data_IF_288221556169
#
_entry.id   IF_288221556169
#
_cell.length_a   1.000
_cell.length_b   1.000
_cell.length_c   1.000
_cell.angle_alpha   90.00
_cell.angle_beta   90.00
_cell.angle_gamma   90.00
#
_symmetry.space_group_name_H-M   'P 1'
#
loop_
_entity.id
_entity.type
_entity.pdbx_description
1 polymer ?
#
# COMPACT_ATOMS: atom_id res chain seq x y z
N UNK A 1 -10.20 -26.17 -12.34
CA UNK A 1 -8.90 -24.92 -11.98
C UNK A 1 -7.71 -25.44 -11.97
N UNK A 2 -7.06 -24.34 -13.05
CA UNK A 2 -5.88 -24.33 -13.36
C UNK A 2 -5.09 -23.91 -11.95
N UNK A 3 -4.20 -24.45 -11.43
CA UNK A 3 -3.70 -23.86 -10.14
C UNK A 3 -2.62 -22.75 -11.28
N UNK A 4 -3.14 -21.79 -10.53
CA UNK A 4 -2.32 -20.23 -10.84
C UNK A 4 -0.86 -20.47 -10.42
N UNK A 5 0.05 -20.86 -11.92
CA UNK A 5 1.29 -20.85 -11.91
C UNK A 5 2.58 -19.83 -10.79
N UNK A 6 1.50 -19.01 -10.17
CA UNK A 6 2.12 -18.05 -8.85
C UNK A 6 1.61 -18.02 -7.63
N UNK A 7 1.02 -19.00 -7.31
CA UNK A 7 0.98 -19.37 -6.08
C UNK A 7 1.95 -20.08 -5.33
N UNK A 8 2.88 -20.74 -5.92
CA UNK A 8 3.72 -21.37 -5.40
C UNK A 8 5.21 -19.96 -5.03
N UNK A 9 5.08 -18.84 -5.33
CA UNK A 9 5.86 -17.87 -4.98
C UNK A 9 5.14 -17.09 -4.08
N UNK A 10 3.76 -16.79 -3.69
CA UNK A 10 2.67 -16.44 -2.96
C UNK A 10 3.14 -17.27 -1.61
N UNK A 11 3.03 -19.01 -1.43
CA UNK A 11 3.06 -19.25 -0.24
C UNK A 11 4.44 -19.65 0.02
N UNK A 12 5.20 -19.24 -0.79
CA UNK A 12 7.06 -19.11 -0.21
C UNK A 12 7.23 -17.47 0.32
N UNK A 13 6.61 -16.72 -0.22
CA UNK A 13 5.88 -15.63 0.49
C UNK A 13 5.96 -15.38 1.93
N UNK A 14 4.79 -16.22 1.96
CA UNK A 14 3.96 -16.18 3.06
C UNK A 14 4.81 -17.36 3.97
N UNK A 15 5.35 -18.36 3.87
CA UNK A 15 6.40 -19.14 4.13
C UNK A 15 7.54 -18.03 4.73
N UNK A 16 7.88 -17.33 4.17
CA UNK A 16 9.35 -16.32 4.56
C UNK A 16 8.35 -15.49 5.62
N UNK A 17 7.68 -14.64 5.35
CA UNK A 17 7.46 -13.92 6.52
C UNK A 17 7.12 -14.34 7.88
N UNK A 18 6.13 -15.47 7.76
CA UNK A 18 6.16 -16.62 9.20
C UNK A 18 7.79 -17.06 9.78
N UNK A 19 8.76 -17.08 9.16
CA UNK A 19 10.01 -17.52 9.81
C UNK A 19 10.89 -16.49 9.80
N UNK A 20 10.66 -15.26 9.43
CA UNK A 20 11.51 -14.03 10.13
C UNK A 20 10.96 -13.32 11.09
N UNK A 21 11.46 -13.98 12.56
CA UNK A 21 11.70 -12.99 13.62
C UNK A 21 12.00 -11.89 13.18
N UNK A 22 11.50 -10.96 14.12
CA UNK A 22 12.38 -9.57 14.43
C UNK A 22 12.16 -9.76 15.79
N UNK A 23 12.98 -9.56 16.81
CA UNK A 23 13.14 -9.11 17.95
C UNK A 23 12.96 -7.86 18.07
N UNK A 24 12.45 -7.51 19.78
CA UNK A 24 12.55 -6.43 20.53
C UNK A 24 13.63 -5.26 20.04
N UNK A 25 14.93 -6.24 20.49
CA UNK A 25 16.09 -5.51 20.33
C UNK A 25 16.59 -5.35 18.76
N UNK A 26 16.23 -6.40 18.45
CA UNK A 26 16.86 -5.92 16.76
C UNK A 26 15.60 -4.08 16.16
N UNK A 27 14.38 -4.53 16.58
CA UNK A 27 13.64 -3.11 16.65
C UNK A 27 13.94 -2.05 16.84
N UNK A 28 14.71 -2.19 18.36
CA UNK A 28 15.59 -1.15 18.90
C UNK A 28 16.53 -0.55 18.28
N UNK A 29 17.61 -1.52 17.97
CA UNK A 29 18.47 -1.06 17.44
C UNK A 29 18.34 -0.24 16.13
N UNK A 30 17.41 -0.86 14.85
CA UNK A 30 16.74 -0.11 14.04
C UNK A 30 16.08 1.18 14.27
N UNK A 31 15.18 1.46 15.35
CA UNK A 31 15.15 2.88 15.79
C UNK A 31 16.29 3.69 16.44
N UNK A 32 17.01 3.04 16.95
CA UNK A 32 18.53 4.12 17.64
C UNK A 32 19.27 4.24 16.34
N UNK A 33 19.17 3.83 15.44
CA UNK A 33 20.25 3.67 14.43
C UNK A 33 19.12 5.39 13.18
N UNK A 34 17.88 4.95 13.44
CA UNK A 34 17.13 6.03 12.64
C UNK A 34 17.44 7.48 13.79
N UNK A 35 17.53 7.17 14.24
CA UNK A 35 17.37 8.64 15.38
C UNK A 35 18.76 9.27 15.15
N UNK A 36 19.85 8.37 15.35
CA UNK A 36 21.43 8.88 14.98
C UNK A 36 21.26 9.44 13.40
N UNK A 37 21.22 8.68 12.61
CA UNK A 37 21.39 9.19 11.17
C UNK A 37 20.46 10.93 10.89
N UNK A 38 19.27 10.55 11.75
CA UNK A 38 18.43 12.21 11.61
C UNK A 38 19.33 13.61 12.62
N UNK A 39 19.60 13.02 13.95
CA UNK A 39 20.51 13.91 14.42
C UNK A 39 21.92 14.32 13.52
N UNK A 40 22.77 13.49 12.64
CA UNK A 40 23.80 13.45 12.17
C UNK A 40 23.41 14.72 11.21
N UNK A 41 21.77 14.60 10.36
CA UNK A 41 21.44 15.39 9.43
C UNK A 41 20.96 17.08 10.26
N UNK A 42 20.62 16.64 11.07
CA UNK A 42 20.43 18.58 11.81
C UNK A 42 21.74 19.07 11.71
N UNK A 43 23.00 18.00 12.22
CA UNK A 43 24.31 18.95 12.37
C UNK A 43 24.94 19.48 11.06
N UNK A 44 24.80 18.76 9.81
CA UNK A 44 25.11 18.83 8.53
C UNK A 44 23.85 19.90 8.17
N UNK A 45 23.29 20.17 8.82
CA UNK A 45 22.07 21.18 8.23
C UNK A 45 21.24 20.84 7.37
N UNK A 46 20.97 19.70 6.90
CA UNK A 46 20.45 18.98 5.69
C UNK A 46 19.17 18.70 6.59
N UNK A 47 18.00 19.27 7.49
CA UNK A 47 16.49 19.24 7.82
C UNK A 47 15.61 18.58 7.16
N UNK A 48 15.97 18.97 5.93
CA UNK A 48 15.00 18.99 4.69
C UNK A 48 15.42 17.50 4.34
N UNK A 49 15.82 16.60 5.00
CA UNK A 49 16.10 15.04 4.02
C UNK A 49 15.57 14.26 5.56
N UNK A 50 15.36 14.76 6.69
CA UNK A 50 14.83 14.01 7.70
C UNK A 50 13.95 12.86 7.26
N UNK A 51 13.00 12.84 6.79
CA UNK A 51 12.12 12.17 6.46
C UNK A 51 11.98 10.99 5.31
N UNK A 52 13.68 11.57 4.94
CA UNK A 52 13.70 10.37 3.89
C UNK A 52 14.82 8.82 4.73
N UNK A 53 14.83 9.50 5.76
CA UNK A 53 15.48 8.33 6.67
C UNK A 53 14.36 7.60 7.51
N UNK A 54 13.28 7.49 7.52
CA UNK A 54 11.62 6.64 7.73
C UNK A 54 11.78 5.54 7.08
N UNK A 55 12.41 5.62 5.52
CA UNK A 55 12.41 4.63 4.22
C UNK A 55 12.68 3.15 5.13
N UNK A 56 13.82 3.16 5.69
CA UNK A 56 14.78 2.00 5.97
C UNK A 56 14.19 1.32 7.42
N UNK A 57 13.25 2.18 8.58
CA UNK A 57 12.60 1.03 9.27
C UNK A 57 11.19 1.02 8.97
N UNK A 58 10.68 1.50 7.96
CA UNK A 58 8.93 0.93 7.10
C UNK A 58 9.64 -0.19 6.69
N UNK A 59 10.38 -0.81 6.06
CA UNK A 59 10.81 -2.15 5.56
C UNK A 59 11.07 -3.22 6.33
N UNK A 60 11.37 -3.19 7.51
CA UNK A 60 12.20 -3.89 8.65
C UNK A 60 11.09 -4.02 9.58
N UNK A 61 11.14 -2.88 10.24
CA UNK A 61 10.34 -2.89 11.86
C UNK A 61 8.75 -2.70 11.59
N UNK A 62 8.18 -2.23 10.34
CA UNK A 62 6.77 -1.67 10.17
C UNK A 62 6.31 -3.16 9.56
N UNK A 63 7.02 -3.58 8.54
CA UNK A 63 6.16 -4.09 7.15
C UNK A 63 6.53 -5.74 7.35
N UNK A 64 7.80 -5.75 7.50
CA UNK A 64 7.87 -7.04 7.67
C UNK A 64 7.24 -8.06 9.53
N UNK A 65 7.92 -7.23 10.27
CA UNK A 65 7.45 -7.71 12.05
C UNK A 65 6.40 -7.68 11.96
N UNK A 66 5.20 -6.70 11.36
CA UNK A 66 3.33 -6.71 11.17
C UNK A 66 3.32 -7.86 10.54
N UNK A 67 3.68 -8.33 9.11
CA UNK A 67 3.50 -9.55 8.88
C UNK A 67 3.71 -10.69 9.12
N UNK A 68 4.78 -10.91 9.85
CA UNK A 68 5.60 -11.92 10.48
C UNK A 68 4.55 -12.51 11.94
N UNK A 69 4.09 -11.66 12.47
CA UNK A 69 3.29 -10.93 13.95
C UNK A 69 1.92 -12.04 13.34
N UNK A 70 1.33 -10.80 12.76
CA UNK A 70 -0.36 -10.92 12.24
C UNK A 70 -0.07 -12.92 11.72
N UNK A 71 0.74 -13.29 10.81
CA UNK A 71 0.69 -14.67 10.34
C UNK A 71 0.86 -15.68 11.29
N UNK A 72 1.47 -15.01 12.35
CA UNK A 72 1.71 -16.32 13.86
C UNK A 72 0.75 -16.13 14.81
N UNK A 73 -0.20 -14.98 14.38
CA UNK A 73 -1.79 -15.08 15.21
C UNK A 73 -1.67 -14.09 16.51
N UNK A 74 -0.77 -13.16 16.26
CA UNK A 74 -1.28 -11.65 17.14
C UNK A 74 -1.24 -10.33 16.57
N UNK A 75 -2.98 -10.15 15.89
CA UNK A 75 -3.33 -9.18 15.32
C UNK A 75 -3.51 -8.07 15.20
N UNK A 76 -2.98 -7.94 16.78
CA UNK A 76 -2.76 -6.44 16.92
C UNK A 76 -1.64 -5.97 16.86
N UNK A 77 -0.50 -6.70 16.00
CA UNK A 77 0.49 -6.16 15.18
C UNK A 77 0.17 -5.15 13.65
N UNK A 78 -1.47 -5.14 13.25
CA UNK A 78 -1.84 -4.35 12.26
C UNK A 78 -1.76 -3.03 12.93
N UNK A 79 -1.46 -2.58 14.46
CA UNK A 79 -1.23 -1.04 14.25
C UNK A 79 0.17 -0.26 14.27
N UNK A 80 1.62 -1.61 13.05
CA UNK A 80 2.46 -1.75 12.61
C UNK A 80 2.31 -0.87 11.09
N UNK A 81 1.35 -1.68 10.66
CA UNK A 81 1.11 -1.05 9.42
C UNK A 81 -0.10 0.17 9.21
N UNK A 82 -0.50 0.63 10.30
CA UNK A 82 -1.08 1.86 10.33
C UNK A 82 0.12 2.57 10.62
N UNK A 83 0.75 2.31 11.65
CA UNK A 83 2.44 3.49 11.78
C UNK A 83 2.92 3.99 10.52
N UNK A 84 3.02 2.80 9.85
CA UNK A 84 3.61 2.93 8.20
C UNK A 84 2.72 3.39 7.31
N UNK A 85 1.43 3.95 7.69
CA UNK A 85 0.93 4.36 6.59
C UNK A 85 1.01 6.21 7.13
N UNK A 86 1.20 6.58 8.07
CA UNK A 86 1.72 7.90 8.65
C UNK A 86 3.32 8.06 8.77
N UNK A 87 4.14 6.90 8.07
CA UNK A 87 5.37 7.51 7.84
C UNK A 87 5.18 7.87 6.40
N UNK A 88 4.93 6.79 5.21
CA UNK A 88 4.68 7.02 4.53
C UNK A 88 4.39 8.99 3.61
N UNK A 89 2.98 8.81 4.51
CA UNK A 89 2.38 10.27 4.14
C UNK A 89 3.08 11.47 4.68
N UNK A 90 3.67 11.21 5.40
CA UNK A 90 4.38 12.38 6.28
C UNK A 90 5.86 12.53 5.04
N UNK A 91 6.23 11.35 4.63
CA UNK A 91 7.45 11.35 3.19
C UNK A 91 7.16 12.29 2.28
N UNK A 92 5.55 11.71 1.72
CA UNK A 92 4.98 12.48 0.39
C UNK A 92 4.71 13.67 0.98
N UNK A 93 4.12 14.32 1.76
CA UNK A 93 4.15 15.89 2.99
C UNK A 93 5.18 16.68 2.44
N UNK A 94 6.56 16.08 3.24
CA UNK A 94 8.01 16.54 2.95
C UNK A 94 8.60 16.87 1.82
N UNK A 95 8.61 15.72 0.71
CA UNK A 95 9.05 16.08 -0.45
C UNK A 95 8.54 14.92 -1.62
N UNK A 96 7.36 15.53 -2.48
CA UNK A 96 6.80 15.34 -3.33
C UNK A 96 7.94 14.30 -4.87
N UNK A 97 8.50 15.85 -4.80
CA UNK A 97 8.94 15.53 -6.25
C UNK A 97 10.35 14.58 -5.93
N UNK A 98 10.66 14.23 -4.59
CA UNK A 98 12.00 13.77 -4.47
C UNK A 98 11.79 11.95 -4.85
N UNK A 99 10.41 12.07 -4.88
CA UNK A 99 10.01 9.84 -5.01
C UNK A 99 10.52 9.37 -3.70
N UNK A 100 10.39 9.87 -2.93
CA UNK A 100 11.03 9.19 -1.62
C UNK A 100 9.88 7.94 -1.81
N UNK A 101 8.50 7.97 -1.84
CA UNK A 101 7.72 7.09 -1.87
C UNK A 101 7.57 6.40 -3.10
N UNK A 102 7.69 4.87 -3.14
CA UNK A 102 7.98 4.27 -4.68
C UNK A 102 6.07 4.27 -5.12
N UNK A 103 5.98 4.22 -6.06
CA UNK A 103 5.27 3.73 -7.10
C UNK A 103 4.66 2.32 -6.36
N UNK A 104 5.45 1.65 -5.94
CA UNK A 104 5.32 0.32 -5.53
C UNK A 104 4.65 -0.19 -4.48
N UNK A 105 4.30 1.49 -3.36
CA UNK A 105 3.82 1.41 -2.26
C UNK A 105 2.33 2.00 -2.24
N UNK A 106 2.19 2.96 -3.36
CA UNK A 106 1.15 3.55 -3.47
C UNK A 106 -0.92 2.73 -3.17
N UNK A 107 -0.49 1.38 -3.70
CA UNK A 107 -1.86 0.77 -3.72
C UNK A 107 -1.91 0.27 -2.13
N UNK A 108 -1.32 -0.02 -1.61
CA UNK A 108 -1.95 -0.38 -0.52
C UNK A 108 -2.13 0.97 0.61
N UNK A 109 -1.08 2.12 0.46
CA UNK A 109 -0.99 3.44 0.78
C UNK A 109 -2.83 3.73 0.84
N UNK A 110 -3.33 3.47 -0.22
CA UNK A 110 -4.56 4.34 -0.47
C UNK A 110 -5.37 3.65 0.06
N UNK A 111 -5.61 2.07 -0.25
CA UNK A 111 -6.26 0.96 0.19
C UNK A 111 -6.44 0.74 1.34
N UNK A 112 -5.40 0.61 2.04
CA UNK A 112 -5.61 0.89 3.91
C UNK A 112 -5.72 1.70 4.14
N UNK A 113 -6.13 3.49 3.80
CA UNK A 113 -6.57 4.53 4.43
C UNK A 113 -8.02 4.37 3.94
N UNK A 114 -8.20 4.53 2.82
CA UNK A 114 -9.61 4.09 2.47
C UNK A 114 -10.11 3.13 3.48
N UNK A 115 -10.21 1.95 3.74
CA UNK A 115 -10.82 0.67 4.56
C UNK A 115 -10.86 1.46 6.28
N UNK A 116 -9.53 2.06 6.48
CA UNK A 116 -9.75 2.60 7.64
C UNK A 116 -10.31 3.76 7.91
N UNK A 117 -10.62 4.70 7.30
CA UNK A 117 -11.76 5.64 6.94
C UNK A 117 -10.46 6.80 7.52
N UNK A 118 -9.20 6.74 6.73
CA UNK A 118 -8.35 7.91 6.63
C UNK A 118 -8.40 8.59 5.38
N UNK A 119 -9.09 9.43 5.13
CA UNK A 119 -9.65 9.93 4.18
C UNK A 119 -8.73 10.97 3.67
N UNK A 120 -8.19 11.85 4.05
CA UNK A 120 -7.25 12.70 3.85
C UNK A 120 -6.48 12.16 3.62
N UNK A 121 -5.44 10.98 3.97
CA UNK A 121 -4.15 11.01 3.78
C UNK A 121 -4.83 9.60 1.90
N UNK A 122 -5.43 9.21 2.20
CA UNK A 122 -6.07 9.05 1.00
C UNK A 122 -6.15 9.39 -0.56
N UNK A 123 -6.78 10.89 -0.54
CA UNK A 123 -7.10 11.97 -0.73
C UNK A 123 -5.41 12.42 -1.30
N UNK A 124 -4.97 13.00 -0.40
CA UNK A 124 -3.25 13.35 -0.54
C UNK A 124 -1.85 12.15 -1.58
N UNK A 125 -2.39 10.79 -1.24
CA UNK A 125 -1.66 10.04 -1.54
C UNK A 125 -2.15 9.98 -3.35
N UNK A 126 -3.70 9.97 -3.12
CA UNK A 126 -4.53 9.76 -4.71
C UNK A 126 -3.57 10.92 -5.76
N UNK A 127 -3.94 12.28 -5.10
CA UNK A 127 -2.83 13.65 -5.58
C UNK A 127 -1.87 13.17 -5.95
N UNK A 128 -0.90 12.34 -4.90
CA UNK A 128 0.35 12.27 -5.28
C UNK A 128 0.62 11.31 -6.24
N UNK A 129 0.04 10.39 -6.61
CA UNK A 129 0.31 8.99 -7.35
C UNK A 129 -0.46 9.92 -8.92
N UNK A 130 -1.21 10.40 -8.71
CA UNK A 130 -2.23 11.62 -10.47
C UNK A 130 -1.11 12.22 -10.79
N UNK A 131 -0.48 13.11 -10.00
CA UNK A 131 0.86 13.83 -10.42
C UNK A 131 1.98 12.87 -10.87
N UNK A 132 2.22 11.67 -10.55
CA UNK A 132 3.39 10.95 -11.04
C UNK A 132 2.81 10.05 -12.31
N UNK A 133 1.34 9.80 -12.47
CA UNK A 133 1.16 8.35 -13.59
C UNK A 133 0.47 9.34 -14.50
N UNK A 134 -0.08 10.42 -14.69
CA UNK A 134 -0.43 11.27 -15.78
C UNK A 134 1.12 12.00 -16.17
N UNK A 135 2.31 12.21 -15.63
CA UNK A 135 3.64 12.62 -16.64
C UNK A 135 4.50 11.43 -16.94
N UNK A 136 3.64 9.96 -16.94
CA UNK A 136 4.61 9.03 -18.08
C UNK A 136 3.44 8.12 -18.15
N UNK A 137 2.72 8.21 -18.59
CA UNK A 137 1.61 7.12 -18.66
C UNK A 137 2.02 5.84 -19.62
N UNK A 138 2.87 5.94 -20.75
CA UNK A 138 3.15 5.07 -21.28
C UNK A 138 3.93 4.11 -20.51
N UNK A 139 4.88 4.33 -19.38
CA UNK A 139 5.78 3.68 -18.28
C UNK A 139 4.32 2.93 -17.75
N UNK A 140 3.73 3.21 -16.90
CA UNK A 140 2.71 2.85 -15.97
C UNK A 140 1.69 2.14 -16.79
N UNK A 141 0.84 2.19 -17.56
CA UNK A 141 0.23 1.01 -18.49
C UNK A 141 0.94 -0.02 -18.65
N UNK A 142 2.18 -0.09 -18.85
CA UNK A 142 3.41 -1.62 -18.98
C UNK A 142 3.59 -2.33 -17.86
N UNK A 143 3.96 -1.53 -16.48
CA UNK A 143 4.56 -1.72 -15.64
C UNK A 143 4.16 -2.03 -14.32
N UNK A 144 3.26 -1.26 -13.70
CA UNK A 144 2.45 -0.69 -12.83
C UNK A 144 1.20 -0.82 -12.36
N UNK A 145 0.70 -1.07 -12.99
CA UNK A 145 -1.37 -1.22 -13.72
C UNK A 145 -2.38 -1.67 -12.63
N UNK A 146 -1.43 -2.18 -11.54
CA UNK A 146 -1.82 -2.65 -10.22
C UNK A 146 -2.40 -0.83 -9.06
N UNK A 147 -1.11 -0.30 -9.20
CA UNK A 147 -1.12 0.85 -8.63
C UNK A 147 -2.07 2.33 -9.11
N UNK A 148 -1.93 1.96 -10.58
CA UNK A 148 -2.61 2.54 -11.41
C UNK A 148 -4.18 2.34 -11.18
N UNK A 149 -4.54 1.23 -10.91
CA UNK A 149 -5.82 1.11 -10.59
C UNK A 149 -6.50 1.22 -9.13
N UNK A 150 -5.28 0.92 -8.33
CA UNK A 150 -6.14 1.69 -6.71
C UNK A 150 -6.12 2.66 -6.92
N UNK A 151 -5.37 3.57 -7.81
CA UNK A 151 -5.56 5.15 -8.20
C UNK A 151 -7.02 5.60 -8.25
N UNK A 152 -7.19 5.27 -9.49
CA UNK A 152 -8.48 5.30 -9.69
C UNK A 152 -9.74 4.73 -9.58
N UNK A 153 -9.33 3.54 -8.44
CA UNK A 153 -9.99 3.04 -8.13
C UNK A 153 -11.12 3.83 -6.60
N UNK A 154 -10.13 4.49 -6.21
CA UNK A 154 -10.05 5.78 -5.23
C UNK A 154 -11.10 6.96 -5.89
N UNK A 155 -10.41 7.39 -7.19
CA UNK A 155 -11.10 8.13 -7.83
C UNK A 155 -12.59 8.22 -8.25
N UNK A 156 -12.86 6.62 -8.23
CA UNK A 156 -14.68 6.18 -8.51
C UNK A 156 -15.42 5.86 -6.88
N UNK A 157 -14.69 5.66 -6.25
CA UNK A 157 -15.47 5.67 -4.44
C UNK A 157 -15.51 7.24 -4.35
N UNK A 158 -14.72 8.32 -5.08
CA UNK A 158 -15.06 9.47 -4.68
C UNK A 158 -16.40 10.37 -4.96
N UNK A 159 -16.09 9.97 -6.49
CA UNK A 159 -16.84 10.56 -7.64
C UNK A 159 -18.13 9.56 -8.64
N UNK A 160 -18.07 8.31 -7.77
CA UNK A 160 -18.71 7.09 -8.89
C UNK A 160 -18.70 6.73 -10.00
N UNK A 161 -17.49 7.40 -10.68
CA UNK A 161 -16.86 7.51 -11.88
C UNK A 161 -15.44 6.69 -12.20
N UNK A 162 -15.39 6.07 -13.44
CA UNK A 162 -13.55 5.84 -13.48
C UNK A 162 -12.95 7.29 -14.13
N UNK A 163 -11.99 7.64 -13.41
CA UNK A 163 -11.19 8.55 -14.46
C UNK A 163 -10.49 8.44 -15.74
N UNK A 164 -10.32 9.45 -16.77
CA UNK A 164 -9.70 9.06 -18.25
C UNK A 164 -8.32 8.08 -17.96
N UNK A 165 -7.13 8.43 -16.80
CA UNK A 165 -6.04 7.92 -16.52
C UNK A 165 -6.19 5.80 -16.52
N UNK A 166 -7.88 5.94 -16.06
CA UNK A 166 -7.45 4.23 -16.19
C UNK A 166 -7.59 3.63 -17.46
N UNK A 167 -8.28 4.29 -18.89
CA UNK A 167 -7.87 3.97 -19.93
C UNK A 167 -6.87 3.96 -20.85
N UNK A 168 -5.87 4.06 -19.60
CA UNK A 168 -4.36 3.70 -20.20
C UNK A 168 -3.33 1.91 -20.23
N UNK A 169 -4.77 1.42 -19.81
CA UNK A 169 -5.02 0.22 -19.25
C UNK A 169 -5.28 -0.55 -20.08
N UNK A 170 -4.84 -1.66 -20.85
CA UNK A 170 -5.23 -2.45 -22.01
C UNK A 170 -6.42 -3.00 -21.62
N UNK A 171 -6.81 -3.18 -22.71
CA UNK A 171 -9.23 -3.26 -22.79
C UNK A 171 -9.11 -4.87 -22.25
N UNK A 172 -8.28 -5.79 -22.69
CA UNK A 172 -8.06 -7.39 -22.26
C UNK A 172 -7.30 -7.43 -20.49
N UNK A 173 -7.58 -6.45 -19.67
CA UNK A 173 -6.33 -6.44 -18.57
C UNK A 173 -7.63 -6.46 -17.88
N UNK A 174 -7.53 -7.47 -16.65
CA UNK A 174 -7.98 -8.27 -15.68
C UNK A 174 -9.06 -6.57 -15.01
N UNK A 175 -8.49 -5.20 -14.96
CA UNK A 175 -8.72 -4.26 -14.41
C UNK A 175 -9.94 -3.88 -14.94
N UNK A 176 -9.96 -3.81 -16.54
CA UNK A 176 -10.63 -3.97 -17.50
C UNK A 176 -11.73 -4.67 -17.33
N UNK A 177 -11.52 -5.39 -17.35
CA UNK A 177 -12.89 -6.60 -17.35
C UNK A 177 -13.77 -6.74 -16.29
N UNK A 178 -12.89 -6.69 -15.03
CA UNK A 178 -13.73 -6.66 -13.75
C UNK A 178 -14.39 -5.11 -13.55
N UNK A 179 -13.98 -3.83 -14.57
CA UNK A 179 -14.40 -2.68 -14.25
C UNK A 179 -15.74 -3.06 -15.65
N UNK A 180 -15.76 -3.78 -16.20
CA UNK A 180 -16.95 -3.72 -17.49
C UNK A 180 -18.06 -5.07 -17.23
N UNK A 181 -18.01 -5.82 -16.16
CA UNK A 181 -18.71 -6.29 -14.81
C UNK A 181 -19.30 -5.96 -13.86
N UNK A 182 -19.02 -4.67 -13.54
CA UNK A 182 -19.09 -3.76 -12.36
C UNK A 182 -20.82 -4.14 -11.71
N UNK A 183 -21.70 -4.14 -12.74
CA UNK A 183 -22.91 -3.83 -12.72
C UNK A 183 -23.63 -5.32 -12.90
N UNK A 184 -22.90 -6.63 -13.19
CA UNK A 184 -23.05 -7.83 -13.56
C UNK A 184 -22.63 -8.89 -12.76
N UNK A 185 -23.02 -9.24 -12.14
CA UNK A 185 -23.54 -10.20 -10.87
C UNK A 185 -22.41 -11.89 -11.43
N UNK A 186 -22.84 -11.97 -12.51
CA UNK A 186 -23.26 -13.82 -12.95
C UNK A 186 -21.55 -13.61 -12.91
N UNK A 187 -21.11 -12.36 -13.67
CA UNK A 187 -19.26 -12.57 -14.35
C UNK A 187 -18.64 -11.94 -12.96
N UNK A 188 -19.27 -10.90 -12.83
CA UNK A 188 -18.33 -10.17 -11.19
C UNK A 188 -17.40 -11.32 -10.33
N UNK A 189 -17.92 -12.46 -10.20
CA UNK A 189 -17.23 -13.36 -9.05
C UNK A 189 -16.03 -13.82 -9.69
N UNK A 190 -16.24 -14.63 -10.76
CA UNK A 190 -15.03 -14.81 -11.75
C UNK A 190 -13.96 -14.13 -12.09
N UNK A 191 -14.42 -12.65 -12.63
CA UNK A 191 -13.29 -11.40 -12.52
C UNK A 191 -12.54 -10.85 -11.28
N UNK A 192 -13.54 -11.30 -10.03
CA UNK A 192 -12.86 -10.87 -8.98
C UNK A 192 -11.89 -12.39 -8.31
N UNK A 193 -12.04 -13.27 -8.66
CA UNK A 193 -11.16 -14.53 -8.32
C UNK A 193 -9.84 -14.38 -9.48
N UNK A 194 -9.68 -13.69 -10.86
CA UNK A 194 -8.97 -13.47 -11.16
C UNK A 194 -8.12 -12.28 -11.20
N UNK A 195 -8.60 -10.85 -10.22
CA UNK A 195 -8.16 -10.02 -9.57
C UNK A 195 -7.16 -10.28 -8.29
N UNK A 196 -7.71 -11.68 -7.95
CA UNK A 196 -6.94 -12.48 -6.84
C UNK A 196 -5.18 -13.09 -7.72
N UNK A 197 -5.65 -13.49 -8.67
CA UNK A 197 -4.87 -13.88 -9.15
C UNK A 197 -3.82 -12.91 -9.44
N UNK A 198 -4.13 -12.14 -9.88
CA UNK A 198 -3.18 -10.92 -10.55
C UNK A 198 -2.69 -9.68 -9.41
N UNK A 199 -3.02 -10.00 -8.18
CA UNK A 199 -2.39 -9.26 -7.08
C UNK A 199 -1.43 -10.23 -6.42
N UNK A 200 -1.36 -11.33 -6.49
CA UNK A 200 -0.75 -12.61 -6.54
C UNK A 200 0.89 -12.14 -7.47
N UNK A 201 0.10 -12.44 -8.79
CA UNK A 201 1.34 -11.94 -10.03
C UNK A 201 1.36 -10.97 -9.44
N UNK A 202 1.42 -9.28 -9.23
CA UNK A 202 2.13 -8.14 -8.98
C UNK A 202 3.01 -8.36 -7.77
N UNK A 203 2.51 -8.77 -6.69
CA UNK A 203 3.36 -9.11 -5.47
C UNK A 203 4.43 -10.09 -5.63
N UNK A 204 4.51 -10.92 -6.87
CA UNK A 204 5.56 -12.21 -7.12
C UNK A 204 6.75 -11.71 -7.94
N UNK A 205 8.14 -11.57 -7.36
CA UNK A 205 9.43 -11.87 -8.50
C UNK A 205 9.17 -12.96 -9.08
N UNK A 206 9.74 -12.89 -10.55
CA UNK A 206 9.53 -14.40 -11.01
C UNK A 206 10.77 -13.98 -11.92
N UNK A 207 11.75 -14.91 -13.09
CA UNK A 207 12.64 -14.61 -13.43
C UNK A 207 12.76 -13.81 -14.89
N UNK A 208 11.47 -13.10 -15.41
CA UNK A 208 11.12 -12.21 -16.12
C UNK A 208 10.88 -10.71 -15.80
N UNK A 209 10.19 -10.68 -14.29
CA UNK A 209 9.60 -9.25 -13.98
C UNK A 209 9.74 -9.40 -12.19
N UNK A 210 10.47 -8.12 -12.07
CA UNK A 210 10.27 -7.57 -10.66
C UNK A 210 8.89 -7.63 -9.86
N UNK A 211 8.43 -7.92 -8.87
CA UNK A 211 7.31 -7.51 -7.96
C UNK A 211 7.46 -5.75 -8.51
N UNK A 212 5.76 -5.68 -8.39
CA UNK A 212 5.14 -4.25 -8.93
C UNK A 212 4.56 -3.72 -7.02
N UNK A 213 3.90 -4.88 -6.52
CA UNK A 213 3.59 -4.57 -5.21
C UNK A 213 4.66 -4.81 -4.14
N UNK A 214 5.72 -3.69 -3.82
CA UNK A 214 6.76 -3.96 -2.55
C UNK A 214 6.47 -3.62 -0.87
N UNK A 215 4.81 -3.16 -0.78
CA UNK A 215 4.54 -3.18 0.37
C UNK A 215 2.97 -3.61 0.39
N UNK A 216 3.08 -3.71 1.73
CA UNK A 216 1.33 -3.91 1.64
C UNK A 216 0.95 -5.05 1.00
N UNK A 217 2.07 -5.96 0.69
CA UNK A 217 2.28 -7.42 0.05
C UNK A 217 1.66 -8.74 0.80
N UNK A 218 0.54 -9.34 -0.07
CA UNK A 218 -0.04 -10.27 0.63
C UNK A 218 -1.09 -9.75 1.22
N UNK A 219 -1.35 -8.67 1.54
CA UNK A 219 -2.90 -7.80 1.82
C UNK A 219 -3.79 -7.62 0.71
N UNK A 220 -4.68 -8.79 1.27
CA UNK A 220 -5.55 -8.03 -0.47
C UNK A 220 -6.91 -6.93 -0.38
N UNK A 221 -6.06 -5.81 -0.39
CA UNK A 221 -6.69 -4.48 0.04
C UNK A 221 -7.66 -3.94 -0.90
N UNK A 222 -7.06 -4.67 -2.23
CA UNK A 222 -7.89 -4.25 -2.89
C UNK A 222 -9.16 -4.61 -3.72
N UNK A 223 -9.32 -6.03 -3.36
CA UNK A 223 -10.66 -7.06 -3.20
C UNK A 223 -11.31 -6.42 -2.00
N UNK A 224 -10.83 -5.78 -0.47
CA UNK A 224 -11.60 -5.14 0.16
C UNK A 224 -12.61 -3.55 -0.43
N UNK A 225 -11.37 -2.97 -0.75
CA UNK A 225 -11.48 -1.64 -1.47
C UNK A 225 -12.68 -1.35 -2.21
N UNK A 226 -13.23 -2.75 -2.90
CA UNK A 226 -14.05 -3.05 -4.46
C UNK A 226 -15.82 -3.65 -3.75
N UNK A 227 -15.43 -3.95 -2.79
CA UNK A 227 -16.33 -4.81 -1.85
C UNK A 227 -17.33 -3.80 -1.11
N UNK A 228 -15.81 -2.51 -0.20
CA UNK A 228 -16.51 -1.52 0.46
C UNK A 228 -17.20 -0.44 -0.69
N UNK A 229 -16.90 0.09 -1.98
CA UNK A 229 -17.27 1.02 -3.09
C UNK A 229 -18.51 0.28 -3.11
N UNK A 230 -18.82 -1.09 -3.54
CA UNK A 230 -19.71 -2.02 -3.72
C UNK A 230 -20.71 -1.64 -3.27
N UNK A 231 -20.55 -1.98 -1.81
CA UNK A 231 -21.35 -1.48 -0.62
C UNK A 231 -22.05 0.05 -0.63
N UNK A 232 -21.42 0.61 -0.81
CA UNK A 232 -21.45 1.91 -0.60
C UNK A 232 -22.73 2.25 -1.71
N UNK A 233 -22.14 1.56 -3.57
CA UNK A 233 -23.16 1.80 -4.42
C UNK A 233 -24.55 0.88 -4.15
N UNK A 234 -24.86 -0.41 -3.16
CA UNK A 234 -26.11 -0.65 -2.96
C UNK A 234 -25.50 -2.01 -3.72
N UNK A 235 -24.87 -2.62 -4.61
CA UNK A 235 -24.05 -3.89 -4.92
C UNK A 235 -24.06 -4.64 -4.17
N UNK A 236 -24.48 -6.26 -4.51
CA UNK A 236 -23.91 -7.28 -4.16
C UNK A 236 -22.65 -7.32 -4.62
N UNK A 237 -21.16 -8.25 -3.56
CA UNK A 237 -20.04 -8.43 -3.92
C UNK A 237 -20.54 -10.04 -3.74
N UNK A 238 -20.16 -10.98 -4.93
CA UNK A 238 -19.83 -12.44 -4.49
C UNK A 238 -18.78 -12.77 -3.91
N UNK A 239 -19.36 -13.42 -2.71
CA UNK A 239 -18.43 -14.13 -1.92
C UNK A 239 -17.22 -15.62 -3.02
N UNK A 240 -16.26 -14.96 -3.10
CA UNK A 240 -14.83 -16.03 -3.38
C UNK A 240 -14.28 -17.03 -2.76
N UNK A 241 -13.93 -18.27 -2.95
CA UNK A 241 -12.89 -18.76 -2.43
C UNK A 241 -11.05 -18.99 -2.94
N UNK A 242 -10.39 -18.24 -2.66
CA UNK A 242 -9.17 -17.69 -3.02
C UNK A 242 -7.91 -17.83 -1.77
N UNK A 243 -7.15 -18.65 -2.46
CA UNK A 243 -5.87 -18.50 -1.35
C UNK A 243 -5.72 -17.03 -0.68
N UNK A 244 -5.16 -16.21 -1.53
CA UNK A 244 -5.30 -15.00 -1.08
C UNK A 244 -5.45 -13.83 -0.11
N UNK A 245 -7.39 -14.63 0.05
CA UNK A 245 -8.32 -14.48 1.26
C UNK A 245 -8.54 -15.05 2.30
N UNK A 246 -7.51 -16.19 2.37
CA UNK A 246 -7.43 -17.39 3.24
C UNK A 246 -6.18 -17.13 4.59
N UNK A 247 -5.86 -15.93 4.08
CA UNK A 247 -4.46 -15.87 5.18
C UNK A 247 -4.83 -14.61 6.68
N UNK A 248 -4.49 -15.14 7.55
CA UNK A 248 -4.59 -14.12 8.61
C UNK A 248 -4.36 -12.58 7.80
N UNK A 249 -3.45 -12.37 7.18
CA UNK A 249 -3.52 -11.11 6.58
C UNK A 249 -4.65 -10.17 5.43
N UNK A 250 -5.70 -11.39 5.22
CA UNK A 250 -7.00 -11.40 4.94
C UNK A 250 -7.91 -10.42 6.08
N UNK A 251 -7.50 -10.67 7.22
CA UNK A 251 -8.78 -10.55 8.26
C UNK A 251 -7.68 -8.35 8.50
N UNK A 252 -7.95 -7.90 7.37
CA UNK A 252 -8.21 -6.79 7.75
C UNK A 252 -9.03 -6.02 8.46
N UNK A 253 -8.82 -4.92 9.63
CA UNK A 253 -9.76 -4.46 11.09
C UNK A 253 -10.68 -3.41 10.23
N UNK A 254 -11.71 -4.11 10.37
CA UNK A 254 -12.74 -3.01 10.25
C UNK A 254 -12.66 -1.42 10.83
N UNK A 255 -11.96 -1.25 11.79
CA UNK A 255 -12.05 0.08 12.34
C UNK A 255 -10.78 0.40 12.63
N UNK A 256 -9.74 1.25 13.17
CA UNK A 256 -8.87 1.76 12.84
C UNK A 256 -7.72 1.01 14.06
N UNK A 257 -6.77 0.48 13.51
CA UNK A 257 -5.68 -0.59 14.86
C UNK A 257 -5.56 -0.34 15.90
N UNK A 258 -4.68 1.34 16.19
CA UNK A 258 -4.73 2.05 16.89
C UNK A 258 -3.80 2.86 17.10
N UNK A 259 -3.43 2.92 16.25
CA UNK A 259 -1.54 3.67 16.29
C UNK A 259 -2.05 5.20 16.91
N UNK A 260 -1.13 6.31 17.65
CA UNK A 260 -0.97 6.52 18.11
C UNK A 260 0.19 8.08 17.65
N UNK A 261 -0.20 8.99 17.06
CA UNK A 261 0.43 9.73 16.29
C UNK A 261 1.92 10.43 17.20
N UNK A 262 0.99 10.95 18.25
CA UNK A 262 1.67 11.47 19.61
C UNK A 262 2.98 10.97 20.11
N UNK A 263 2.49 9.51 20.19
CA UNK A 263 3.13 8.97 21.24
C UNK A 263 4.89 8.07 20.05
N UNK A 264 4.22 8.11 19.37
CA UNK A 264 5.59 8.09 17.75
C UNK A 264 7.06 9.11 18.34
N UNK A 265 8.14 8.60 18.81
CA UNK A 265 8.77 9.03 19.11
C UNK A 265 9.97 10.03 17.68
N UNK A 266 9.95 8.82 16.80
CA UNK A 266 10.64 8.77 15.36
C UNK A 266 9.61 9.91 14.73
N UNK A 267 8.35 9.70 14.63
CA UNK A 267 7.77 10.52 13.75
C UNK A 267 7.64 11.82 14.21
N UNK A 268 7.63 12.18 14.92
CA UNK A 268 7.24 13.52 16.28
C UNK A 268 8.95 13.90 15.78
N UNK A 269 9.71 13.26 16.14
CA UNK A 269 11.04 13.91 16.01
C UNK A 269 11.53 14.41 14.43
N UNK A 270 10.89 13.72 13.44
CA UNK A 270 10.86 13.92 12.36
C UNK A 270 10.16 15.49 11.87
N UNK A 271 8.61 15.50 12.33
CA UNK A 271 7.94 16.68 12.47
C UNK A 271 7.99 17.92 13.28
N UNK A 272 8.89 17.96 14.04
CA UNK A 272 9.52 19.17 14.98
C UNK A 272 10.67 19.83 14.51
N UNK A 273 11.43 18.81 13.95
CA UNK A 273 12.87 19.24 13.21
C UNK A 273 13.14 19.75 12.05
N UNK A 274 12.34 18.97 11.32
CA UNK A 274 11.96 19.18 9.65
C UNK A 274 12.16 20.26 9.16
N UNK A 275 13.15 21.07 8.45
CA UNK A 275 12.89 22.20 7.73
C UNK A 275 13.24 22.36 6.04
N UNK A 276 11.42 21.80 5.67
CA UNK A 276 11.17 22.18 3.95
C UNK A 276 10.62 23.01 3.55
N UNK A 277 11.60 23.37 2.56
CA UNK A 277 11.06 24.87 2.08
C UNK A 277 10.07 24.71 0.74
N UNK A 278 8.90 25.79 1.07
CA UNK A 278 7.83 26.06 0.66
C UNK A 278 7.78 24.96 -0.76
N UNK A 279 8.71 25.15 -1.71
CA UNK A 279 8.94 25.04 -3.39
C UNK A 279 8.93 23.10 -3.28
N UNK A 280 8.93 22.33 -2.16
CA UNK A 280 9.34 21.15 -1.31
C UNK A 280 8.17 20.46 -0.78
N UNK A 281 7.42 21.38 -0.43
CA UNK A 281 6.20 20.72 -0.09
C UNK A 281 4.81 20.63 -0.80
N UNK A 282 4.74 19.38 -0.59
CA UNK A 282 3.08 19.38 -1.12
C UNK A 282 1.94 20.07 -0.52
N UNK A 283 1.24 21.27 -0.73
CA UNK A 283 0.78 22.08 -0.27
C UNK A 283 -0.36 21.76 1.01
N UNK A 284 -0.22 22.30 1.93
CA UNK A 284 -0.84 22.28 2.92
C UNK A 284 -2.81 22.30 2.62
#
# INVERSE_FOLDING_TARGET
>A
MRANKYWKYFERTIKEYKKRVISDEEVKEIRDARLNEMKDLIDKNERNRLADRLKMGIGVHLEMNAKHRILNGEPSAWILLEQQLFWLIQMIKSNPSRGSVSDRQIGGLIGLSLLWGYEDIAELTYKYATNMFTKNRDFYAENKTHHVFMTCLYHKWKTGEMPELFDILPEDHVYQKLMRSWNDTNHFGEHLYELCDFHIYSLSDTPHKLSEILSFDCIPYDYYCIQFIREKEGLATPNIEHPLLQTPLAAIPKDKPGYKLDEDEILQFVIQNEKVPDSQRMIR
#
